data_IF_274072271201
#
_entry.id   IF_274072271201
#
_cell.length_a   1.000
_cell.length_b   1.000
_cell.length_c   1.000
_cell.angle_alpha   90.00
_cell.angle_beta   90.00
_cell.angle_gamma   90.00
#
_symmetry.space_group_name_H-M   'P 1'
#
loop_
_entity.id
_entity.type
_entity.pdbx_description
1 polymer ?
#
# COMPACT_ATOMS: atom_id res chain seq x y z
N UNK A 1 0.65 -37.96 -30.02
CA UNK A 1 1.74 -38.27 -28.58
C UNK A 1 2.89 -37.87 -29.33
N UNK A 2 3.50 -36.97 -28.45
CA UNK A 2 4.91 -35.90 -28.47
C UNK A 2 6.14 -36.55 -29.33
N UNK A 3 5.85 -36.13 -30.86
CA UNK A 3 6.76 -36.01 -31.65
C UNK A 3 7.50 -34.99 -30.98
N UNK A 4 7.55 -34.13 -30.48
CA UNK A 4 8.13 -32.51 -29.98
C UNK A 4 8.70 -32.75 -28.44
N UNK A 5 8.46 -34.23 -27.61
CA UNK A 5 9.69 -34.54 -26.45
C UNK A 5 11.02 -35.34 -26.89
N UNK A 6 10.68 -35.86 -28.29
CA UNK A 6 11.74 -36.60 -28.45
C UNK A 6 13.00 -35.93 -28.76
N UNK A 7 12.78 -34.70 -30.02
CA UNK A 7 13.63 -33.16 -29.93
C UNK A 7 14.35 -32.96 -28.80
N UNK A 8 13.60 -33.02 -27.75
CA UNK A 8 14.28 -32.41 -26.66
C UNK A 8 15.37 -33.77 -25.50
N UNK A 9 15.57 -34.55 -26.39
CA UNK A 9 16.37 -35.46 -25.87
C UNK A 9 17.78 -35.33 -26.31
N UNK A 10 18.81 -35.01 -25.79
CA UNK A 10 20.23 -34.49 -26.01
C UNK A 10 20.89 -35.46 -26.98
N UNK A 11 20.59 -35.86 -28.52
CA UNK A 11 21.09 -36.37 -29.04
C UNK A 11 22.72 -36.47 -29.61
N UNK A 12 22.95 -35.15 -29.53
CA UNK A 12 24.57 -34.53 -29.13
C UNK A 12 25.03 -35.58 -28.28
N UNK A 13 24.92 -35.57 -27.34
CA UNK A 13 25.80 -36.25 -25.76
C UNK A 13 24.96 -37.91 -26.20
N UNK A 14 23.98 -38.58 -26.64
CA UNK A 14 24.05 -39.79 -27.16
C UNK A 14 24.96 -40.41 -28.08
N UNK A 15 25.21 -39.11 -29.19
CA UNK A 15 25.69 -39.34 -30.53
C UNK A 15 27.08 -39.53 -29.98
N UNK A 16 27.39 -38.66 -29.45
CA UNK A 16 29.16 -38.93 -28.65
C UNK A 16 29.17 -39.71 -27.78
N UNK A 17 28.44 -40.69 -26.69
CA UNK A 17 28.40 -41.80 -26.05
C UNK A 17 28.74 -43.05 -27.53
N UNK A 18 27.77 -43.08 -28.05
CA UNK A 18 27.68 -44.25 -29.03
C UNK A 18 28.51 -43.91 -29.69
N UNK A 19 29.45 -42.97 -30.66
CA UNK A 19 30.80 -43.24 -30.99
C UNK A 19 31.80 -43.12 -30.29
N UNK A 20 32.18 -43.00 -29.19
CA UNK A 20 33.39 -43.56 -28.18
C UNK A 20 32.97 -44.94 -27.66
N UNK A 21 31.35 -45.46 -27.41
CA UNK A 21 31.28 -47.03 -27.23
C UNK A 21 32.14 -47.88 -28.65
N UNK A 22 31.15 -46.89 -29.55
CA UNK A 22 31.95 -47.93 -30.80
C UNK A 22 33.44 -48.04 -31.18
N UNK A 23 33.86 -47.21 -31.02
CA UNK A 23 35.23 -46.59 -31.25
C UNK A 23 36.46 -47.77 -30.09
N UNK A 24 36.00 -48.21 -28.98
CA UNK A 24 36.68 -48.61 -27.82
C UNK A 24 36.03 -50.47 -28.53
N UNK A 25 35.15 -50.61 -29.07
CA UNK A 25 34.65 -51.88 -29.26
C UNK A 25 35.73 -52.12 -31.00
N UNK A 26 35.48 -51.11 -31.69
CA UNK A 26 36.23 -51.49 -32.87
C UNK A 26 38.18 -51.36 -32.69
N UNK A 27 38.54 -51.01 -31.81
CA UNK A 27 39.87 -51.05 -30.69
C UNK A 27 40.10 -52.30 -30.58
N UNK A 28 39.14 -52.46 -29.22
CA UNK A 28 39.52 -53.88 -29.08
C UNK A 28 39.47 -55.45 -29.88
N UNK A 29 38.57 -55.00 -30.95
CA UNK A 29 38.90 -55.70 -32.20
C UNK A 29 40.04 -56.00 -32.94
N UNK A 30 40.66 -55.14 -33.07
CA UNK A 30 42.25 -54.88 -33.81
C UNK A 30 41.39 -54.95 -34.84
N UNK A 31 40.18 -54.17 -35.28
CA UNK A 31 39.71 -53.85 -36.96
C UNK A 31 40.27 -52.19 -37.09
N UNK A 32 40.85 -51.50 -36.43
CA UNK A 32 41.48 -50.25 -36.82
C UNK A 32 42.89 -50.38 -36.36
N UNK A 33 43.67 -49.45 -36.98
CA UNK A 33 44.83 -49.43 -37.05
C UNK A 33 44.88 -48.00 -36.57
N UNK A 34 46.46 -47.87 -35.66
CA UNK A 34 47.03 -46.61 -34.59
C UNK A 34 46.86 -45.47 -35.28
N UNK A 35 47.01 -45.13 -36.49
CA UNK A 35 46.95 -44.10 -37.35
C UNK A 35 45.52 -43.58 -37.27
N UNK A 36 44.63 -44.40 -37.05
CA UNK A 36 43.05 -43.79 -37.05
C UNK A 36 42.55 -43.56 -35.64
N UNK A 37 43.30 -43.69 -34.80
CA UNK A 37 42.90 -43.51 -33.22
C UNK A 37 42.67 -41.89 -32.75
N UNK A 38 43.83 -41.05 -33.21
CA UNK A 38 44.00 -39.81 -33.04
C UNK A 38 42.86 -39.11 -33.69
N UNK A 39 42.40 -39.11 -34.73
CA UNK A 39 41.62 -38.50 -35.64
C UNK A 39 40.04 -38.48 -35.16
N UNK A 40 39.89 -39.85 -34.32
CA UNK A 40 38.72 -39.99 -33.39
C UNK A 40 38.71 -39.34 -32.64
N UNK A 41 39.50 -39.66 -31.26
CA UNK A 41 39.80 -39.12 -30.21
C UNK A 41 39.44 -36.93 -30.52
N UNK A 42 40.14 -36.72 -31.16
CA UNK A 42 40.17 -35.29 -31.83
C UNK A 42 38.46 -35.08 -32.57
N UNK A 43 38.18 -36.08 -33.00
CA UNK A 43 36.89 -35.14 -33.73
C UNK A 43 36.00 -35.43 -31.92
N UNK A 44 36.14 -36.57 -30.80
CA UNK A 44 35.47 -36.41 -29.61
C UNK A 44 35.55 -35.66 -29.13
N UNK A 45 36.53 -34.79 -28.50
CA UNK A 45 37.08 -33.84 -27.93
C UNK A 45 36.17 -32.77 -28.75
N UNK A 46 36.40 -32.26 -29.78
CA UNK A 46 35.72 -31.26 -30.95
C UNK A 46 33.86 -31.53 -30.42
N UNK A 47 33.50 -32.59 -30.08
CA UNK A 47 31.97 -32.56 -30.26
C UNK A 47 31.89 -32.44 -28.80
N UNK A 48 32.82 -33.08 -27.63
CA UNK A 48 32.23 -32.88 -26.11
C UNK A 48 32.46 -30.96 -26.18
N UNK A 49 33.38 -30.02 -26.73
CA UNK A 49 33.89 -29.10 -26.27
C UNK A 49 32.31 -27.95 -27.42
N UNK A 50 31.70 -28.35 -28.38
CA UNK A 50 30.44 -27.85 -28.93
C UNK A 50 29.62 -28.15 -27.75
N UNK A 51 29.33 -29.40 -27.35
CA UNK A 51 28.32 -29.86 -26.08
C UNK A 51 28.55 -28.73 -24.95
N UNK A 52 29.59 -28.64 -24.30
CA UNK A 52 29.79 -27.72 -23.25
C UNK A 52 29.47 -25.81 -23.26
N UNK A 53 29.77 -25.59 -24.84
CA UNK A 53 29.79 -24.33 -25.04
C UNK A 53 28.01 -24.29 -25.33
N UNK A 54 27.20 -25.21 -26.31
CA UNK A 54 25.66 -24.97 -26.23
C UNK A 54 25.50 -25.06 -24.81
N UNK A 55 25.59 -26.14 -23.71
CA UNK A 55 24.88 -25.73 -22.72
C UNK A 55 25.31 -24.79 -21.53
N UNK A 56 26.43 -24.18 -21.35
CA UNK A 56 26.40 -22.97 -21.32
C UNK A 56 25.74 -22.21 -21.52
N UNK A 57 25.80 -21.59 -22.80
CA UNK A 57 24.78 -20.52 -23.24
C UNK A 57 23.14 -20.71 -22.92
N UNK A 58 22.49 -22.19 -23.20
CA UNK A 58 21.60 -22.31 -22.80
C UNK A 58 21.01 -22.48 -21.19
N UNK A 59 22.25 -22.65 -20.74
CA UNK A 59 21.63 -22.18 -18.26
C UNK A 59 21.94 -20.44 -18.54
N UNK A 60 22.55 -19.69 -19.27
CA UNK A 60 22.47 -18.20 -19.47
C UNK A 60 21.63 -18.05 -19.73
N UNK A 61 20.85 -18.55 -20.50
CA UNK A 61 19.33 -17.68 -21.37
C UNK A 61 17.90 -18.20 -19.73
N UNK A 62 18.58 -19.28 -19.47
CA UNK A 62 17.45 -20.11 -18.55
C UNK A 62 17.94 -19.29 -17.21
N UNK A 63 18.87 -18.89 -16.78
CA UNK A 63 19.17 -17.80 -15.91
C UNK A 63 18.99 -16.55 -15.63
N UNK A 64 18.65 -16.18 -16.99
CA UNK A 64 18.50 -14.20 -17.38
C UNK A 64 16.66 -14.74 -17.29
N UNK A 65 15.78 -15.39 -18.15
CA UNK A 65 14.53 -15.70 -17.82
C UNK A 65 13.94 -15.56 -16.69
N UNK A 66 14.91 -16.71 -15.94
CA UNK A 66 14.81 -16.56 -14.24
C UNK A 66 14.35 -15.90 -13.63
N UNK A 67 15.90 -14.91 -13.85
CA UNK A 67 15.96 -13.42 -13.11
C UNK A 67 15.07 -12.29 -13.31
N UNK A 68 14.15 -12.15 -14.61
CA UNK A 68 13.62 -11.23 -15.29
C UNK A 68 12.01 -12.09 -14.65
N UNK A 69 11.81 -12.91 -14.53
CA UNK A 69 10.54 -13.62 -14.08
C UNK A 69 10.47 -13.53 -12.45
N UNK A 70 11.62 -13.46 -12.02
CA UNK A 70 11.87 -12.99 -10.31
C UNK A 70 11.97 -11.33 -10.10
N UNK A 71 12.05 -10.49 -10.82
CA UNK A 71 11.77 -9.51 -11.13
C UNK A 71 10.43 -8.95 -11.51
N UNK A 72 10.03 -9.44 -12.65
CA UNK A 72 8.57 -9.69 -12.58
C UNK A 72 7.44 -9.66 -11.72
N UNK A 73 7.66 -10.85 -10.79
CA UNK A 73 6.39 -11.53 -9.67
C UNK A 73 7.18 -10.73 -8.31
N UNK A 74 8.24 -10.02 -8.03
CA UNK A 74 8.40 -8.97 -7.17
C UNK A 74 7.70 -7.78 -7.42
N UNK A 75 7.87 -7.39 -9.01
CA UNK A 75 6.77 -5.60 -8.93
C UNK A 75 5.93 -6.00 -9.24
N UNK A 76 4.80 -7.14 -9.32
CA UNK A 76 3.43 -7.12 -9.37
C UNK A 76 3.26 -7.42 -7.36
N UNK A 77 3.86 -8.12 -6.71
CA UNK A 77 3.78 -8.65 -5.37
C UNK A 77 3.64 -6.78 -4.74
N UNK A 78 5.01 -5.99 -5.09
CA UNK A 78 4.72 -4.60 -4.73
C UNK A 78 3.77 -4.12 -5.15
N UNK A 79 2.92 -4.38 -6.34
CA UNK A 79 1.82 -3.54 -6.30
C UNK A 79 0.38 -4.12 -6.24
N UNK A 80 0.63 -5.42 -5.01
CA UNK A 80 -0.22 -5.91 -4.86
C UNK A 80 -0.47 -5.77 -3.34
N UNK A 81 0.47 -5.16 -2.59
CA UNK A 81 0.51 -4.64 -1.27
C UNK A 81 -0.39 -3.04 -1.16
N UNK A 82 -1.21 -3.43 -0.35
CA UNK A 82 -2.18 -2.37 -0.20
C UNK A 82 -1.68 -1.47 0.52
N UNK A 83 -1.44 0.24 0.04
CA UNK A 83 -0.60 1.15 0.44
C UNK A 83 -1.42 1.69 1.83
N UNK A 84 -0.50 1.25 2.67
CA UNK A 84 -1.06 1.85 3.96
C UNK A 84 -1.32 3.16 4.15
N UNK A 85 -0.66 4.18 3.26
CA UNK A 85 -1.19 5.56 3.56
C UNK A 85 -1.38 6.21 2.27
N UNK A 86 -2.59 6.51 1.82
CA UNK A 86 -2.49 7.07 0.47
C UNK A 86 -2.62 8.83 0.59
N UNK A 87 -2.03 9.73 -0.68
CA UNK A 87 -2.09 10.76 -0.27
C UNK A 87 -3.44 11.40 -1.54
N UNK A 88 -4.18 11.87 -0.92
CA UNK A 88 -5.25 12.72 -1.10
C UNK A 88 -5.25 13.78 -1.97
N UNK A 89 -5.14 14.15 -3.29
CA UNK A 89 -5.01 16.01 -3.72
C UNK A 89 -6.34 16.61 -4.19
N UNK A 90 -6.21 17.83 -3.76
CA UNK A 90 -7.50 18.72 -3.88
C UNK A 90 -8.17 18.59 -5.04
N UNK A 91 -7.80 18.04 -6.19
CA UNK A 91 -9.20 17.19 -6.72
C UNK A 91 -10.24 16.45 -6.66
N UNK A 92 -9.63 15.44 -5.14
CA UNK A 92 -10.08 14.34 -5.09
C UNK A 92 -10.91 14.71 -3.56
N UNK A 93 -10.32 15.79 -2.92
CA UNK A 93 -10.24 16.04 -1.38
C UNK A 93 -11.72 15.80 -0.62
N UNK A 94 -13.19 16.56 -1.98
CA UNK A 94 -14.36 16.37 -0.91
C UNK A 94 -15.09 15.00 -1.28
N UNK A 95 -14.98 14.40 -2.85
CA UNK A 95 -15.00 13.31 -2.46
C UNK A 95 -14.67 12.02 -1.66
N UNK A 96 -13.06 11.72 -1.48
CA UNK A 96 -12.92 11.11 -0.34
C UNK A 96 -13.68 11.51 0.97
N UNK A 97 -13.65 13.01 1.36
CA UNK A 97 -14.13 12.97 2.73
C UNK A 97 -15.47 12.46 3.24
N UNK A 98 -16.01 13.26 1.90
CA UNK A 98 -17.92 12.71 1.86
C UNK A 98 -17.99 11.10 1.90
N UNK A 99 -16.99 10.44 1.64
CA UNK A 99 -17.15 8.94 1.22
C UNK A 99 -17.08 8.51 2.45
N UNK A 100 -15.69 8.90 3.31
CA UNK A 100 -15.27 8.88 3.99
C UNK A 100 -16.20 8.94 5.54
N UNK A 101 -17.05 10.31 5.45
CA UNK A 101 -18.22 9.94 6.34
C UNK A 101 -19.64 9.82 6.27
N UNK A 102 -19.83 9.32 4.78
CA UNK A 102 -20.50 8.13 5.02
C UNK A 102 -20.96 7.25 5.17
N UNK A 103 -19.17 6.27 5.30
CA UNK A 103 -18.87 4.79 4.97
C UNK A 103 -18.70 4.49 6.61
N UNK A 104 -18.13 5.53 7.66
CA UNK A 104 -17.38 5.94 8.72
C UNK A 104 -19.19 4.31 9.70
N UNK A 105 -18.56 4.40 11.03
CA UNK A 105 -19.32 3.67 11.61
C UNK A 105 -18.80 3.46 13.02
N UNK A 106 -19.38 2.56 14.31
CA UNK A 106 -19.15 2.83 15.47
C UNK A 106 -18.47 4.46 16.19
N UNK A 107 -17.95 4.56 17.16
CA UNK A 107 -17.38 5.40 17.45
C UNK A 107 -15.90 6.02 16.26
N UNK A 108 -16.61 7.48 16.40
CA UNK A 108 -15.78 8.39 16.01
C UNK A 108 -15.05 9.88 16.68
N UNK A 109 -13.96 9.62 16.05
CA UNK A 109 -13.11 10.91 16.85
C UNK A 109 -12.47 11.66 15.82
N UNK A 110 -12.66 13.34 15.78
CA UNK A 110 -12.34 14.56 15.78
C UNK A 110 -11.30 15.39 15.95
N UNK A 111 -10.33 14.62 16.02
CA UNK A 111 -9.21 15.56 16.75
C UNK A 111 -8.32 16.67 16.09
N UNK A 112 -8.66 17.97 16.43
CA UNK A 112 -7.70 19.35 15.71
C UNK A 112 -8.59 20.00 14.83
N UNK A 113 -9.33 19.28 14.61
CA UNK A 113 -10.34 19.37 12.99
C UNK A 113 -10.37 21.11 12.83
N UNK A 114 -10.47 21.49 11.58
CA UNK A 114 -10.67 22.79 11.44
C UNK A 114 -11.88 23.46 10.97
N UNK A 115 -12.74 23.72 12.45
CA UNK A 115 -14.49 24.51 12.68
C UNK A 115 -14.34 25.35 11.49
N UNK A 116 -13.50 26.17 11.35
CA UNK A 116 -13.96 27.40 9.99
C UNK A 116 -13.86 26.77 8.58
N UNK A 117 -13.69 25.44 8.13
CA UNK A 117 -14.19 24.46 7.04
C UNK A 117 -15.90 24.48 7.39
N UNK A 118 -16.14 24.46 8.31
CA UNK A 118 -17.77 23.64 8.33
C UNK A 118 -18.35 24.71 8.56
N UNK A 119 -18.23 26.30 8.19
CA UNK A 119 -19.09 27.89 8.31
C UNK A 119 -19.79 27.58 7.02
N UNK A 120 -19.31 27.27 5.91
CA UNK A 120 -19.77 27.20 4.52
C UNK A 120 -20.96 26.23 4.88
N UNK A 121 -22.22 26.69 4.39
CA UNK A 121 -23.57 25.46 4.47
C UNK A 121 -23.34 24.17 3.12
N UNK A 122 -23.00 24.38 2.76
CA UNK A 122 -22.33 23.33 1.50
C UNK A 122 -20.95 22.37 2.14
N UNK A 123 -20.20 22.77 2.81
CA UNK A 123 -19.35 22.24 3.77
C UNK A 123 -19.61 21.22 4.60
N UNK A 124 -20.37 21.95 5.90
CA UNK A 124 -21.33 21.47 6.45
C UNK A 124 -22.12 19.76 6.28
N UNK A 125 -23.34 20.60 5.30
CA UNK A 125 -24.00 19.66 4.57
C UNK A 125 -23.11 18.48 3.97
N UNK A 126 -22.11 18.60 3.44
CA UNK A 126 -21.21 17.58 2.66
C UNK A 126 -20.27 16.99 3.22
N UNK A 127 -19.76 17.31 4.57
CA UNK A 127 -18.97 16.65 5.51
C UNK A 127 -19.30 16.25 6.73
N UNK A 128 -20.13 17.32 7.44
CA UNK A 128 -20.32 16.86 8.87
C UNK A 128 -21.30 16.28 9.29
N UNK A 129 -22.53 16.79 8.15
CA UNK A 129 -24.61 16.28 8.57
C UNK A 129 -24.03 15.02 7.87
N UNK A 130 -22.86 13.87 7.43
CA UNK A 130 -23.13 12.66 7.16
C UNK A 130 -22.58 12.12 8.13
N UNK A 131 -21.82 12.30 8.68
CA UNK A 131 -21.46 11.83 9.68
C UNK A 131 -22.34 11.95 11.27
N UNK A 132 -23.16 13.05 11.33
CA UNK A 132 -23.95 12.97 12.64
C UNK A 132 -25.17 12.13 12.26
N UNK A 133 -25.28 12.19 10.94
CA UNK A 133 -27.17 11.89 10.57
C UNK A 133 -26.86 10.01 9.89
N UNK A 134 -25.37 9.80 9.79
CA UNK A 134 -25.19 8.23 9.74
C UNK A 134 -25.55 7.09 10.67
N UNK A 135 -26.11 6.45 10.18
CA UNK A 135 -27.37 5.49 11.25
C UNK A 135 -26.08 4.45 11.84
N UNK A 136 -24.73 4.07 11.21
CA UNK A 136 -24.06 2.99 12.10
C UNK A 136 -22.71 3.96 12.69
N UNK A 137 -22.99 5.63 12.77
CA UNK A 137 -21.95 6.12 13.61
C UNK A 137 -22.84 6.27 15.00
N UNK A 138 -22.34 5.48 16.49
CA UNK A 138 -22.69 5.38 17.32
C UNK A 138 -21.81 7.33 17.84
N UNK A 139 -21.31 7.32 17.97
CA UNK A 139 -20.87 8.39 18.64
C UNK A 139 -19.44 9.43 17.75
N UNK A 140 -19.55 10.54 18.22
CA UNK A 140 -19.01 11.50 17.96
C UNK A 140 -18.27 12.21 19.04
N UNK A 141 -17.13 12.05 18.93
CA UNK A 141 -16.05 12.91 20.32
C UNK A 141 -14.99 14.28 19.11
N UNK A 142 -15.68 15.30 19.38
CA UNK A 142 -14.71 16.51 18.85
C UNK A 142 -13.64 16.69 20.10
N UNK A 143 -12.17 16.89 19.84
CA UNK A 143 -11.23 17.39 20.49
C UNK A 143 -10.56 18.18 19.79
N UNK A 144 -10.91 19.50 20.58
CA UNK A 144 -10.30 21.03 19.92
C UNK A 144 -9.64 21.67 20.46
N UNK A 145 -8.90 21.89 20.05
CA UNK A 145 -8.03 23.37 20.74
C UNK A 145 -8.42 24.46 21.28
N UNK A 146 -8.71 24.82 22.19
CA UNK A 146 -9.41 25.92 23.09
C UNK A 146 -9.52 27.09 22.45
N UNK A 147 -8.84 27.32 21.72
CA UNK A 147 -8.77 28.62 20.78
C UNK A 147 -10.24 28.65 19.24
N UNK A 148 -10.87 27.46 19.60
CA UNK A 148 -11.47 27.17 18.06
C UNK A 148 -13.01 27.53 19.25
N UNK A 149 -12.99 27.34 20.83
CA UNK A 149 -14.64 27.29 21.10
C UNK A 149 -15.18 28.47 20.94
N UNK A 150 -15.24 29.69 20.82
CA UNK A 150 -15.94 30.89 20.10
C UNK A 150 -16.47 30.57 18.98
N UNK A 151 -15.87 29.94 17.90
CA UNK A 151 -16.21 29.24 16.75
C UNK A 151 -17.27 27.91 16.87
N UNK A 152 -17.29 27.15 17.53
CA UNK A 152 -17.81 26.12 18.31
C UNK A 152 -19.42 26.60 18.29
N UNK A 153 -19.13 27.12 19.95
CA UNK A 153 -20.51 28.00 20.46
C UNK A 153 -21.41 28.79 19.27
N UNK A 154 -20.78 29.69 18.77
CA UNK A 154 -21.61 30.50 17.56
C UNK A 154 -22.27 29.84 16.34
N UNK A 155 -21.35 29.00 15.61
CA UNK A 155 -21.44 28.64 14.63
C UNK A 155 -22.02 27.00 14.48
N UNK A 156 -21.12 26.22 14.87
CA UNK A 156 -21.37 24.95 14.59
C UNK A 156 -21.91 24.38 15.70
N UNK A 157 -22.42 24.50 16.75
CA UNK A 157 -23.34 23.89 17.79
C UNK A 157 -24.68 24.02 17.71
N UNK A 158 -25.03 25.18 17.43
CA UNK A 158 -26.26 25.08 16.57
C UNK A 158 -27.13 24.63 15.46
N UNK A 159 -25.74 24.37 14.55
CA UNK A 159 -26.46 23.95 13.25
C UNK A 159 -26.26 22.28 13.58
N UNK A 160 -25.20 21.35 14.52
CA UNK A 160 -25.58 20.38 15.04
C UNK A 160 -26.59 20.13 15.64
N UNK A 161 -27.17 21.11 16.49
CA UNK A 161 -28.92 20.55 17.08
C UNK A 161 -29.77 20.65 16.18
N UNK A 162 -29.74 21.35 15.37
CA UNK A 162 -30.64 21.07 14.15
C UNK A 162 -31.00 19.64 13.41
N UNK A 163 -29.36 18.99 13.90
CA UNK A 163 -29.53 17.68 13.02
C UNK A 163 -30.17 16.50 13.58
N UNK A 164 -30.69 15.70 12.95
CA UNK A 164 -31.66 14.84 13.12
C UNK A 164 -31.01 13.54 14.65
N UNK A 165 -29.71 13.77 14.22
CA UNK A 165 -28.21 12.76 14.53
C UNK A 165 -27.82 13.87 16.25
N UNK A 166 -28.09 14.66 16.02
CA UNK A 166 -27.47 15.09 16.98
C UNK A 166 -26.97 14.70 19.05
N UNK A 167 -27.81 13.87 19.19
CA UNK A 167 -27.47 13.22 20.11
C UNK A 167 -26.23 12.42 20.18
N UNK A 168 -25.78 11.89 19.18
CA UNK A 168 -24.47 10.91 18.53
C UNK A 168 -23.29 12.08 18.89
N UNK A 169 -23.17 13.49 19.07
CA UNK A 169 -22.40 14.22 19.36
C UNK A 169 -21.87 14.88 20.64
N UNK A 170 -20.92 14.06 21.22
CA UNK A 170 -20.60 14.51 22.77
C UNK A 170 -20.16 15.95 22.47
N UNK A 171 -20.04 16.36 23.64
CA UNK A 171 -19.29 17.75 23.99
C UNK A 171 -18.08 17.69 24.00
N UNK A 172 -17.58 19.12 22.81
CA UNK A 172 -15.94 19.01 23.33
C UNK A 172 -15.69 18.49 24.48
N UNK A 173 -14.10 18.10 23.73
CA UNK A 173 -12.85 18.05 24.66
C UNK A 173 -12.20 18.80 24.54
N UNK A 174 -11.60 19.99 25.26
CA UNK A 174 -11.23 21.12 24.85
C UNK A 174 -9.73 21.30 25.98
N UNK A 175 -8.77 20.88 24.89
CA UNK A 175 -6.91 21.21 25.34
C UNK A 175 -6.82 22.32 24.24
N UNK A 176 -5.18 22.34 25.26
CA UNK A 176 -4.31 22.73 24.36
C UNK A 176 -3.06 22.19 23.38
N UNK A 177 -3.84 22.65 21.96
CA UNK A 177 -2.71 22.05 21.04
C UNK A 177 -2.25 22.54 20.38
N UNK A 178 -0.62 21.79 20.05
CA UNK A 178 -0.49 22.84 19.25
C UNK A 178 -0.71 22.25 17.80
N UNK A 179 -1.33 23.23 16.96
CA UNK A 179 -2.02 23.14 15.57
C UNK A 179 -0.61 22.69 14.54
N UNK A 180 -0.56 21.66 14.83
CA UNK A 180 0.15 21.11 13.44
C UNK A 180 -0.57 19.95 12.69
N UNK A 181 -1.34 18.75 13.46
CA UNK A 181 -1.95 17.58 13.10
C UNK A 181 -3.74 18.07 13.70
N UNK A 182 -3.88 17.54 12.49
CA UNK A 182 -5.64 17.41 12.48
C UNK A 182 -5.69 15.90 11.86
N UNK A 183 -6.74 14.79 12.64
CA UNK A 183 -7.09 13.79 11.52
C UNK A 183 -9.24 13.24 12.31
N UNK A 184 -9.52 12.70 11.40
CA UNK A 184 -10.64 11.99 11.97
C UNK A 184 -10.50 10.35 11.77
N UNK A 185 -10.49 10.18 12.83
CA UNK A 185 -10.27 8.84 12.95
C UNK A 185 -11.85 7.59 13.01
N UNK A 186 -12.48 6.50 12.46
CA UNK A 186 -13.56 6.19 12.53
C UNK A 186 -13.10 5.22 11.94
N UNK A 187 -14.22 3.78 12.16
CA UNK A 187 -14.40 2.44 11.70
C UNK A 187 -14.95 2.28 10.26
N UNK A 188 -14.10 2.05 9.64
CA UNK A 188 -14.76 2.08 8.52
C UNK A 188 -16.17 0.64 7.40
N UNK A 189 -16.89 0.80 7.71
CA UNK A 189 -17.77 -0.01 7.28
C UNK A 189 -17.34 -1.15 5.74
N UNK A 190 -16.87 -0.55 4.64
CA UNK A 190 -16.58 -1.34 3.93
C UNK A 190 -15.16 -2.31 4.11
N UNK A 191 -13.87 -1.50 4.56
CA UNK A 191 -12.72 -1.95 4.97
C UNK A 191 -12.58 -3.07 6.13
N UNK A 192 -14.06 -2.83 6.99
CA UNK A 192 -13.88 -3.70 7.90
C UNK A 192 -12.85 -3.48 9.13
N UNK A 193 -12.54 -2.22 9.40
CA UNK A 193 -11.48 -1.35 10.50
C UNK A 193 -11.27 -0.02 10.56
N UNK A 194 -10.46 0.22 11.69
CA UNK A 194 -10.41 1.79 11.81
C UNK A 194 -9.52 2.24 10.60
N UNK A 195 -10.10 3.38 9.76
CA UNK A 195 -9.03 4.47 9.57
C UNK A 195 -9.00 5.73 9.96
N UNK A 196 -7.98 6.30 8.78
CA UNK A 196 -7.94 7.98 9.60
C UNK A 196 -7.63 8.70 8.35
N UNK A 197 -8.29 9.73 8.44
CA UNK A 197 -8.01 10.86 7.26
C UNK A 197 -7.45 12.04 8.00
N UNK A 198 -5.96 12.15 7.93
CA UNK A 198 -4.93 12.75 8.49
C UNK A 198 -4.74 14.17 7.39
N UNK A 199 -4.32 15.31 8.28
CA UNK A 199 -4.10 16.41 7.56
C UNK A 199 -2.99 17.25 8.80
N UNK A 200 -2.18 18.09 8.25
CA UNK A 200 -1.29 19.16 8.64
C UNK A 200 -1.79 20.26 8.60
N UNK A 201 -1.57 21.17 10.02
CA UNK A 201 -1.73 22.15 9.83
C UNK A 201 -0.10 23.19 9.68
N UNK A 202 -0.83 23.99 8.67
CA UNK A 202 0.22 25.21 7.71
C UNK A 202 0.51 24.63 6.23
N UNK A 203 1.44 25.51 5.80
CA UNK A 203 1.64 25.38 4.18
C UNK A 203 2.87 23.89 4.18
N UNK A 204 3.03 23.08 3.55
CA UNK A 204 1.97 23.48 1.97
C UNK A 204 0.66 22.59 2.34
N UNK A 205 0.17 22.18 3.44
CA UNK A 205 -0.84 21.33 3.82
C UNK A 205 -2.45 21.96 3.90
N UNK A 206 -2.00 22.77 4.48
CA UNK A 206 -3.26 23.88 4.47
C UNK A 206 -2.87 25.53 3.42
N UNK A 207 -4.42 25.78 2.56
CA UNK A 207 -4.09 27.15 2.25
C UNK A 207 -4.89 28.05 3.27
N UNK A 208 -3.42 29.03 3.47
CA UNK A 208 -4.15 30.06 4.71
C UNK A 208 -4.56 31.04 3.41
N UNK A 209 -5.89 31.16 3.36
CA UNK A 209 -6.10 32.09 2.49
C UNK A 209 -6.70 33.41 3.63
N UNK A 210 -6.63 34.43 3.41
CA UNK A 210 -7.04 35.60 4.20
C UNK A 210 -8.00 35.47 5.26
N UNK A 211 -8.99 34.89 5.52
CA UNK A 211 -10.07 34.08 6.35
C UNK A 211 -10.78 32.75 6.23
N UNK A 212 -9.41 31.70 5.74
CA UNK A 212 -9.64 30.27 6.06
C UNK A 212 -8.82 29.65 5.87
N UNK A 213 -8.73 28.75 7.04
CA UNK A 213 -7.65 27.21 6.92
C UNK A 213 -8.56 26.24 6.05
N UNK A 214 -7.77 25.87 4.97
CA UNK A 214 -8.72 24.30 4.49
C UNK A 214 -7.26 23.52 4.37
N UNK A 215 -7.44 22.40 4.19
CA UNK A 215 -6.76 21.46 3.91
C UNK A 215 -6.87 21.33 2.22
N UNK A 216 -5.02 20.98 1.72
CA UNK A 216 -4.80 21.15 0.43
C UNK A 216 -4.89 19.58 -0.05
N UNK A 217 -3.99 18.89 0.85
CA UNK A 217 -4.23 17.53 1.12
C UNK A 217 -4.62 17.03 2.57
N UNK A 218 -5.08 15.34 2.29
CA UNK A 218 -5.49 14.58 3.14
C UNK A 218 -4.36 13.49 3.06
N UNK A 219 -4.15 12.59 4.31
CA UNK A 219 -3.50 10.78 4.18
C UNK A 219 -4.88 10.29 4.40
N UNK A 220 -5.20 9.48 3.67
CA UNK A 220 -6.06 8.97 4.36
C UNK A 220 -5.09 7.25 4.69
N UNK A 221 -5.04 7.05 5.32
CA UNK A 221 -4.89 5.85 6.59
C UNK A 221 -5.66 4.98 6.82
N UNK A 222 -4.77 3.86 5.93
CA UNK A 222 -5.86 2.90 5.72
C UNK A 222 -5.71 1.75 7.14
N UNK A 223 -6.51 0.70 7.27
CA UNK A 223 -7.11 0.49 8.57
C UNK A 223 -6.06 -0.95 8.92
N UNK A 224 -4.54 -1.05 8.13
CA UNK A 224 -3.24 -1.72 8.27
C UNK A 224 -2.17 -0.71 8.65
N UNK A 225 -2.13 0.22 8.77
CA UNK A 225 -1.55 1.41 8.97
C UNK A 225 -0.61 1.49 10.79
N UNK A 226 0.17 0.67 10.83
CA UNK A 226 1.30 1.15 11.90
C UNK A 226 1.16 2.66 12.57
N UNK A 227 0.59 3.83 11.93
CA UNK A 227 0.32 5.31 12.52
C UNK A 227 -1.15 5.04 13.34
N UNK A 228 -1.94 4.28 12.83
CA UNK A 228 -3.38 4.20 14.05
C UNK A 228 -3.52 4.06 15.47
N UNK A 229 -2.34 3.43 15.87
CA UNK A 229 -2.46 3.71 17.20
C UNK A 229 -1.18 5.01 17.53
N UNK A 230 -0.81 5.46 17.37
CA UNK A 230 0.04 6.84 17.34
C UNK A 230 -0.73 7.75 17.57
N UNK A 231 -1.83 7.60 16.44
CA UNK A 231 -2.70 8.71 16.53
C UNK A 231 -3.94 8.66 17.53
N UNK A 232 -4.57 7.39 17.71
CA UNK A 232 -5.03 7.43 19.40
C UNK A 232 -4.27 7.62 20.25
N UNK A 233 -3.04 7.77 20.56
CA UNK A 233 -2.13 7.75 21.74
C UNK A 233 -2.07 9.23 21.61
N UNK A 234 -1.74 10.43 20.50
CA UNK A 234 -2.50 11.54 20.64
C UNK A 234 -3.34 12.27 21.12
N UNK A 235 -4.44 11.83 20.86
CA UNK A 235 -5.67 11.92 21.58
C UNK A 235 -5.81 11.62 23.35
N UNK A 236 -5.24 10.44 23.17
CA UNK A 236 -4.70 9.83 25.08
C UNK A 236 -4.00 10.91 25.81
N UNK A 237 -3.31 11.77 24.83
CA UNK A 237 -2.05 12.65 25.20
C UNK A 237 -2.22 13.70 26.12
N UNK A 238 -3.64 14.29 25.50
CA UNK A 238 -4.16 15.32 25.47
C UNK A 238 -5.54 15.17 26.83
N UNK A 239 -5.91 13.95 26.87
CA UNK A 239 -6.46 13.75 28.08
C UNK A 239 -5.66 13.33 29.14
N UNK A 240 -4.88 13.00 29.48
CA UNK A 240 -3.51 13.20 30.49
C UNK A 240 -3.04 14.51 30.81
N UNK A 241 -3.26 15.46 29.86
CA UNK A 241 -3.09 16.93 30.40
C UNK A 241 -4.01 17.62 30.96
N UNK A 242 -5.23 16.91 30.35
CA UNK A 242 -6.87 18.03 31.29
C UNK A 242 -6.79 17.18 32.44
N UNK A 243 -6.43 15.96 32.74
CA UNK A 243 -6.61 15.75 34.13
C UNK A 243 -5.33 16.09 35.03
N UNK A 244 -4.50 16.79 34.59
CA UNK A 244 -3.72 16.95 35.66
C UNK A 244 -3.70 18.53 36.45
N UNK A 245 -3.87 18.49 37.67
CA UNK A 245 -4.10 19.54 38.90
C UNK A 245 -3.42 20.84 38.42
N UNK A 246 -3.58 21.93 37.86
CA UNK A 246 -2.93 22.92 37.53
C UNK A 246 -2.72 23.31 39.26
#
# INVERSE_FOLDING_TARGET
MNLKRFLGYEWDAIAGILAAVAAIVLHLLHVVDEAVILPIVLALLGLLFVNFMRHTRNNELTAEEVSHTAHAVRRIQAGLSRPEIVLVGPRQLRSVSERFARDMSGDSIWFNVCLSMYVPDELFDALLRPAIENPHVSSIQFVLDASQQPLWEAKIQPRIAACAGQSKVRDPRWCDLDRNVSFILADNRQSGGTEALLSFWGEPFMAQSTQRDVPRYIFHVQKHSELLPHLMELERGCQRREDAPR
#
